data_IF_143022159533
#
_entry.id   IF_143022159533
#
_cell.length_a   1.000
_cell.length_b   1.000
_cell.length_c   1.000
_cell.angle_alpha   90.00
_cell.angle_beta   90.00
_cell.angle_gamma   90.00
#
_symmetry.space_group_name_H-M   'P 1'
#
loop_
_entity.id
_entity.type
_entity.pdbx_description
1 polymer ?
#
# COMPACT_ATOMS: atom_id res chain seq x y z
N UNK A 1 10.14 17.37 20.84
CA UNK A 1 9.02 16.60 21.09
C UNK A 1 7.86 17.23 20.62
N UNK A 2 7.42 18.04 19.89
CA UNK A 2 5.95 18.41 19.15
C UNK A 2 5.89 17.18 17.86
N UNK A 3 6.60 17.28 17.03
CA UNK A 3 6.59 16.30 16.16
C UNK A 3 6.06 15.07 16.07
N UNK A 4 6.20 13.87 17.08
CA UNK A 4 6.19 12.80 16.92
C UNK A 4 4.23 12.92 17.38
N UNK A 5 3.96 13.39 17.85
CA UNK A 5 2.24 13.37 18.13
C UNK A 5 1.72 13.89 17.00
N UNK A 6 2.15 14.55 15.76
CA UNK A 6 2.15 14.26 13.99
C UNK A 6 1.46 12.99 13.64
N UNK A 7 2.57 12.22 14.57
CA UNK A 7 1.67 10.76 13.50
C UNK A 7 1.27 9.57 14.48
N UNK A 8 0.80 9.91 15.49
CA UNK A 8 -0.35 9.22 16.49
C UNK A 8 -1.67 8.77 15.51
N UNK A 9 -1.87 7.80 15.56
CA UNK A 9 -3.27 7.54 15.14
C UNK A 9 -4.47 7.94 15.76
N UNK A 10 -5.93 8.24 15.30
CA UNK A 10 -6.67 8.65 15.77
C UNK A 10 -7.53 7.23 16.36
N UNK A 11 -8.77 7.60 17.26
CA UNK A 11 -9.40 6.65 17.38
C UNK A 11 -10.86 7.72 17.17
N UNK A 12 -11.56 6.25 16.18
CA UNK A 12 -13.11 6.71 15.55
C UNK A 12 -14.03 5.50 16.29
N UNK A 13 -15.21 5.70 16.84
CA UNK A 13 -16.68 5.06 16.95
C UNK A 13 -17.42 5.07 15.56
N UNK A 14 -17.09 3.94 14.96
CA UNK A 14 -17.59 3.99 13.43
C UNK A 14 -19.22 3.15 13.98
N UNK A 15 -19.72 2.90 15.06
CA UNK A 15 -20.91 1.56 15.08
C UNK A 15 -22.41 2.45 14.32
N UNK A 16 -22.36 3.87 14.78
CA UNK A 16 -23.37 4.55 13.55
C UNK A 16 -23.28 5.23 12.29
N UNK A 17 -21.99 4.60 11.57
CA UNK A 17 -21.73 4.95 10.25
C UNK A 17 -22.29 4.41 9.22
N UNK A 18 -22.99 4.27 7.90
CA UNK A 18 -23.42 3.47 7.06
C UNK A 18 -22.23 2.95 6.49
N UNK A 19 -22.88 1.48 6.33
CA UNK A 19 -21.84 -0.06 5.85
C UNK A 19 -22.34 -0.33 4.40
N UNK A 20 -22.13 -0.04 3.47
CA UNK A 20 -22.19 -0.20 2.12
C UNK A 20 -21.99 -1.64 1.95
N UNK A 21 -23.62 -2.53 1.67
CA UNK A 21 -23.34 -3.66 1.44
C UNK A 21 -23.09 -4.20 0.15
N UNK A 22 -22.24 -5.70 0.28
CA UNK A 22 -21.90 -6.24 -0.96
C UNK A 22 -20.50 -5.51 -1.73
N UNK A 23 -19.72 -4.76 -1.04
CA UNK A 23 -18.35 -4.43 -1.32
C UNK A 23 -17.63 -5.38 -1.12
N UNK A 24 -17.14 -6.80 -2.03
CA UNK A 24 -16.29 -7.29 -2.61
C UNK A 24 -15.05 -6.45 -3.03
N UNK A 25 -14.57 -6.36 -1.83
CA UNK A 25 -12.72 -5.64 -2.63
C UNK A 25 -12.03 -6.78 -2.75
N UNK A 26 -11.19 -6.58 -3.80
CA UNK A 26 -10.64 -7.50 -4.57
C UNK A 26 -9.35 -8.07 -2.78
N UNK A 27 -9.22 -9.40 -2.62
CA UNK A 27 -8.19 -9.98 -1.52
C UNK A 27 -8.50 -10.84 -0.44
N UNK A 28 -7.71 -11.29 0.13
CA UNK A 28 -7.89 -12.67 0.74
C UNK A 28 -8.28 -12.23 2.22
N UNK A 29 -8.66 -10.62 2.24
CA UNK A 29 -9.34 -10.05 3.78
C UNK A 29 -10.83 -9.28 3.29
N UNK A 30 -11.97 -9.54 3.77
CA UNK A 30 -13.43 -9.20 3.77
C UNK A 30 -13.02 -7.29 4.62
N UNK A 31 -12.47 -6.49 3.74
CA UNK A 31 -12.63 -5.43 3.45
C UNK A 31 -14.03 -4.35 3.58
N UNK A 32 -14.06 -3.86 4.83
CA UNK A 32 -16.24 -3.72 4.77
C UNK A 32 -15.53 -2.06 3.92
N UNK A 33 -16.57 -1.28 3.77
CA UNK A 33 -16.77 0.07 3.56
C UNK A 33 -17.52 0.54 4.15
N UNK A 34 -17.26 2.12 4.90
CA UNK A 34 -18.03 2.51 5.70
C UNK A 34 -18.35 4.13 5.26
N UNK A 35 -19.46 4.43 5.48
CA UNK A 35 -19.80 6.07 4.86
C UNK A 35 -19.71 6.58 5.92
N UNK A 36 -19.30 8.19 6.13
CA UNK A 36 -19.60 8.93 7.64
C UNK A 36 -20.46 9.62 7.03
N UNK A 37 -20.55 10.37 8.18
CA UNK A 37 -22.00 11.45 7.92
C UNK A 37 -21.91 13.02 6.84
N UNK A 38 -20.63 13.29 5.88
CA UNK A 38 -20.27 13.66 4.87
C UNK A 38 -19.85 13.07 4.00
N UNK A 39 -20.30 12.04 4.20
CA UNK A 39 -20.85 11.06 2.43
C UNK A 39 -19.14 10.54 1.96
N UNK A 40 -18.43 10.60 2.95
CA UNK A 40 -16.87 10.27 2.64
C UNK A 40 -16.39 8.79 3.11
N UNK A 41 -15.81 7.73 1.95
CA UNK A 41 -15.87 6.45 2.32
C UNK A 41 -14.60 6.20 3.22
N UNK A 42 -14.63 5.01 3.58
CA UNK A 42 -13.64 4.59 4.64
C UNK A 42 -13.30 3.39 4.76
N UNK A 43 -12.36 2.70 4.43
CA UNK A 43 -12.18 1.30 4.52
C UNK A 43 -11.98 0.60 6.02
N UNK A 44 -12.88 -0.14 6.33
CA UNK A 44 -12.22 -0.56 7.89
C UNK A 44 -11.61 -2.37 7.49
N UNK A 45 -10.78 -2.71 8.09
CA UNK A 45 -10.07 -3.96 8.53
C UNK A 45 -9.71 -4.32 9.68
N UNK A 46 -10.31 -5.50 10.13
CA UNK A 46 -10.18 -6.06 11.32
C UNK A 46 -9.33 -7.05 10.96
N UNK A 47 -8.61 -8.04 12.46
CA UNK A 47 -7.73 -8.77 11.69
C UNK A 47 -8.72 -10.12 11.72
N UNK A 48 -7.96 -10.98 10.52
CA UNK A 48 -8.87 -12.17 9.80
C UNK A 48 -9.18 -13.01 10.98
N UNK A 49 -10.56 -13.37 10.56
CA UNK A 49 -11.14 -14.16 11.43
C UNK A 49 -11.33 -15.72 11.33
N UNK A 50 -11.11 -16.58 12.38
CA UNK A 50 -11.56 -18.02 11.73
C UNK A 50 -12.67 -18.87 11.73
N UNK A 51 -12.76 -19.69 11.04
CA UNK A 51 -14.11 -20.35 11.42
C UNK A 51 -14.54 -20.50 12.94
N UNK A 52 -13.73 -21.26 13.12
CA UNK A 52 -14.08 -21.83 14.93
C UNK A 52 -14.03 -20.07 15.39
N UNK A 53 -14.22 -18.75 15.24
CA UNK A 53 -14.41 -17.84 15.85
C UNK A 53 -13.10 -17.25 16.54
N UNK A 54 -11.86 -18.25 16.84
CA UNK A 54 -10.77 -17.35 17.14
C UNK A 54 -9.71 -16.31 15.38
N UNK A 55 -8.92 -15.25 15.84
CA UNK A 55 -8.47 -14.49 15.00
C UNK A 55 -6.95 -15.13 14.74
N UNK A 56 -6.64 -15.34 13.40
CA UNK A 56 -5.44 -16.08 12.79
C UNK A 56 -4.30 -15.48 13.56
N UNK A 57 -4.50 -13.63 12.97
CA UNK A 57 -3.49 -12.79 13.42
C UNK A 57 -4.11 -11.75 14.06
N UNK A 58 -4.31 -11.70 15.53
CA UNK A 58 -4.68 -10.94 16.29
C UNK A 58 -4.17 -9.74 16.32
N UNK A 59 -3.15 -9.23 16.11
CA UNK A 59 -2.30 -7.96 16.16
C UNK A 59 -2.48 -7.47 14.72
N UNK A 60 -2.84 -8.01 13.75
CA UNK A 60 -2.45 -7.53 12.53
C UNK A 60 -3.02 -5.99 11.85
N UNK A 61 -4.45 -6.04 12.25
CA UNK A 61 -4.29 -4.52 12.57
C UNK A 61 -3.59 -3.31 12.87
N UNK A 62 -2.73 -3.60 14.04
CA UNK A 62 -1.86 -2.72 14.61
C UNK A 62 -0.01 -2.55 13.91
N UNK A 63 -0.43 -3.70 12.87
CA UNK A 63 1.08 -3.97 11.51
C UNK A 63 0.56 -2.85 10.83
N UNK A 64 -0.65 -2.73 10.40
CA UNK A 64 -1.11 -1.63 9.12
C UNK A 64 -0.75 -0.72 9.98
N UNK A 65 -1.34 0.25 11.08
CA UNK A 65 -1.16 1.15 11.98
C UNK A 65 0.11 1.72 12.10
N UNK A 66 0.86 0.61 12.30
CA UNK A 66 2.05 0.78 12.74
C UNK A 66 3.28 1.36 12.03
N UNK A 67 3.00 0.51 10.61
CA UNK A 67 3.56 0.54 9.29
C UNK A 67 3.34 2.29 8.58
N UNK A 68 1.82 2.32 8.99
CA UNK A 68 1.08 3.78 8.27
C UNK A 68 1.87 4.54 8.86
N UNK A 69 1.66 5.20 10.49
CA UNK A 69 2.62 6.11 11.25
C UNK A 69 3.90 6.11 11.15
N UNK A 70 5.28 4.89 10.68
CA UNK A 70 6.45 4.95 10.66
C UNK A 70 6.64 5.32 9.06
N UNK A 71 5.64 4.99 8.15
CA UNK A 71 6.28 5.62 6.78
C UNK A 71 5.46 7.20 6.75
N UNK A 72 4.92 7.10 7.34
CA UNK A 72 4.33 9.13 7.30
C UNK A 72 5.55 9.79 7.97
N UNK A 73 5.88 9.03 9.41
CA UNK A 73 7.22 10.09 9.99
C UNK A 73 8.20 10.14 9.03
N UNK A 74 8.53 8.56 8.53
CA UNK A 74 9.93 8.32 7.64
C UNK A 74 9.71 9.39 6.09
N UNK A 75 8.60 10.34 5.71
CA UNK A 75 8.08 10.25 4.83
C UNK A 75 8.07 9.96 3.58
N UNK A 76 7.22 8.89 3.84
CA UNK A 76 6.75 8.15 2.52
C UNK A 76 5.52 8.45 2.30
N UNK A 77 5.30 7.96 0.83
CA UNK A 77 3.71 8.61 0.33
C UNK A 77 3.04 7.09 0.52
N UNK A 78 2.26 7.37 2.16
CA UNK A 78 1.78 6.24 2.54
C UNK A 78 0.54 6.56 2.86
N UNK A 79 -0.48 5.37 2.54
CA UNK A 79 -2.45 5.34 3.20
C UNK A 79 -2.18 5.95 5.12
N UNK A 80 -2.86 7.01 5.40
CA UNK A 80 -3.02 7.07 6.59
C UNK A 80 -4.16 6.07 7.37
N UNK A 81 -3.64 4.86 7.83
CA UNK A 81 -4.06 4.24 9.13
C UNK A 81 -4.41 4.59 10.48
N UNK A 82 -6.15 4.84 10.69
CA UNK A 82 -6.30 5.21 12.04
C UNK A 82 -7.19 3.80 12.95
N UNK A 83 -7.36 4.45 13.98
CA UNK A 83 -8.39 2.96 15.01
C UNK A 83 -9.35 3.51 14.98
N UNK A 84 -10.23 2.26 14.73
CA UNK A 84 -11.73 2.26 14.61
C UNK A 84 -12.05 0.79 15.60
N UNK A 85 -13.36 1.60 15.61
CA UNK A 85 -14.36 0.18 16.58
C UNK A 85 -15.68 0.42 16.06
N UNK A 86 -15.99 -1.19 15.55
CA UNK A 86 -17.99 -0.64 15.28
C UNK A 86 -17.97 -2.38 16.26
N UNK A 87 -18.69 -1.85 17.03
CA UNK A 87 -19.57 -2.96 18.18
C UNK A 87 -20.68 -3.88 17.74
N UNK A 88 -21.22 -3.60 16.78
CA UNK A 88 -21.61 -4.26 15.35
C UNK A 88 -21.08 -5.55 14.40
N UNK A 89 -20.21 -5.12 14.58
CA UNK A 89 -19.43 -5.65 13.54
C UNK A 89 -19.00 -6.85 14.42
N UNK A 90 -18.44 -7.77 13.67
CA UNK A 90 -17.78 -9.22 13.67
C UNK A 90 -16.31 -9.27 14.27
N UNK A 91 -15.94 -8.47 13.71
CA UNK A 91 -14.12 -7.75 13.92
C UNK A 91 -13.95 -7.19 15.29
N UNK A 92 -14.85 -6.01 15.39
CA UNK A 92 -14.74 -4.93 16.46
C UNK A 92 -13.97 -3.64 16.09
N UNK A 93 -12.79 -4.56 16.32
CA UNK A 93 -11.40 -3.35 16.07
C UNK A 93 -10.73 -3.90 15.28
N UNK A 94 -10.27 -2.64 13.86
CA UNK A 94 -9.55 -2.79 13.34
C UNK A 94 -8.74 -1.42 12.99
N UNK A 95 -7.92 -0.89 11.72
CA UNK A 95 -7.29 0.06 11.26
C UNK A 95 -8.31 0.65 10.13
N UNK A 96 -8.52 1.82 10.10
CA UNK A 96 -9.78 2.51 9.24
C UNK A 96 -8.27 3.53 8.39
N UNK A 97 -8.76 3.55 7.37
CA UNK A 97 -8.73 4.26 6.05
C UNK A 97 -9.42 5.35 5.24
N UNK A 98 -9.46 6.45 5.18
CA UNK A 98 -9.96 7.41 3.85
C UNK A 98 -10.04 6.38 3.07
N UNK A 99 -10.79 6.60 2.22
CA UNK A 99 -10.93 6.19 0.51
C UNK A 99 -9.93 6.97 -0.14
N UNK A 100 -8.67 6.12 -0.68
CA UNK A 100 -7.66 7.13 -1.55
C UNK A 100 -8.32 7.53 -2.88
N UNK A 101 -9.80 7.39 -3.22
CA UNK A 101 -10.29 7.58 -4.62
C UNK A 101 -11.66 7.64 -4.52
N UNK A 102 -12.37 9.32 -5.03
CA UNK A 102 -13.40 9.91 -5.22
C UNK A 102 -13.78 8.64 -5.98
N UNK A 103 -14.90 8.14 -6.43
CA UNK A 103 -15.07 7.62 -7.83
C UNK A 103 -15.67 8.31 -8.91
N UNK A 104 -16.19 9.53 -8.62
CA UNK A 104 -16.82 10.70 -9.43
C UNK A 104 -15.45 11.07 -10.33
N UNK A 105 -14.31 10.93 -9.54
CA UNK A 105 -13.03 12.22 -9.69
C UNK A 105 -12.31 11.28 -10.30
N UNK A 106 -11.81 10.11 -10.02
CA UNK A 106 -10.62 9.39 -9.92
C UNK A 106 -10.93 8.24 -9.58
N UNK A 107 -9.94 7.06 -9.81
CA UNK A 107 -10.12 5.54 -10.42
C UNK A 107 -8.60 5.15 -9.47
N UNK A 108 -8.83 4.00 -9.17
CA UNK A 108 -7.42 3.14 -8.73
C UNK A 108 -7.95 2.01 -9.52
N UNK A 109 -6.38 1.71 -10.07
CA UNK A 109 -5.80 0.49 -11.13
C UNK A 109 -4.48 -0.36 -9.93
N UNK A 110 -4.87 -1.71 -9.47
CA UNK A 110 -4.09 -2.37 -9.09
C UNK A 110 -3.26 -2.50 -10.08
N UNK A 111 -2.02 -3.05 -9.87
CA UNK A 111 -0.68 -3.36 -10.18
C UNK A 111 -0.80 -4.54 -11.70
N UNK A 112 -1.56 -5.77 -10.82
CA UNK A 112 -2.58 -6.36 -11.35
C UNK A 112 -3.02 -6.58 -12.85
N UNK A 113 -3.75 -5.31 -12.93
CA UNK A 113 -4.85 -4.87 -14.11
C UNK A 113 -3.64 -4.72 -15.16
N UNK A 114 -2.62 -4.14 -15.07
CA UNK A 114 -0.95 -3.41 -15.96
C UNK A 114 -0.24 -4.71 -16.28
N UNK A 115 -0.61 -5.50 -15.02
CA UNK A 115 0.54 -6.53 -15.26
C UNK A 115 -0.04 -7.60 -16.93
N UNK A 116 -1.53 -8.13 -16.55
CA UNK A 116 -2.41 -8.69 -17.33
C UNK A 116 -2.52 -7.66 -18.87
N UNK A 117 -2.43 -5.97 -18.50
CA UNK A 117 -2.75 -5.28 -19.67
C UNK A 117 -1.09 -5.49 -20.74
N UNK A 118 -0.16 -5.80 -20.10
CA UNK A 118 0.97 -6.21 -20.93
C UNK A 118 1.08 -7.71 -21.25
N UNK A 119 1.00 -8.33 -20.35
CA UNK A 119 0.91 -9.74 -20.67
C UNK A 119 -0.58 -10.55 -20.11
N UNK A 120 -1.40 -10.54 -21.93
CA UNK A 120 -2.79 -11.24 -20.96
C UNK A 120 -3.28 -12.56 -21.12
N UNK A 121 -1.71 -13.45 -20.70
CA UNK A 121 -1.39 -14.51 -20.18
C UNK A 121 -1.09 -14.81 -19.19
N UNK A 122 -0.76 -13.78 -18.50
CA UNK A 122 -0.22 -13.87 -16.78
C UNK A 122 -1.13 -14.04 -15.59
N UNK A 123 -0.90 -14.80 -15.08
CA UNK A 123 -1.79 -15.53 -13.98
C UNK A 123 -0.99 -15.52 -12.48
N UNK A 124 -1.33 -14.87 -11.68
CA UNK A 124 -0.54 -14.84 -10.48
C UNK A 124 -0.41 -16.07 -9.75
N UNK A 125 -1.64 -17.13 -9.68
CA UNK A 125 -1.30 -18.14 -8.97
C UNK A 125 -0.74 -19.48 -9.84
N UNK A 126 -0.59 -19.31 -10.85
CA UNK A 126 0.25 -20.50 -11.64
C UNK A 126 1.91 -19.68 -11.88
N UNK A 127 1.62 -18.31 -12.29
CA UNK A 127 3.11 -17.71 -12.97
C UNK A 127 3.76 -16.45 -11.70
N UNK A 128 3.82 -17.45 -10.24
CA UNK A 128 4.31 -15.97 -8.98
C UNK A 128 5.58 -15.98 -9.78
N UNK A 129 6.33 -16.64 -10.01
CA UNK A 129 7.81 -16.96 -10.29
C UNK A 129 8.21 -16.02 -11.45
N UNK A 130 7.12 -15.26 -12.42
CA UNK A 130 7.28 -14.07 -13.37
C UNK A 130 7.25 -12.93 -12.55
N UNK A 131 6.90 -12.78 -11.40
CA UNK A 131 6.59 -11.46 -10.67
C UNK A 131 7.78 -10.79 -10.03
N UNK A 132 8.68 -10.60 -11.61
CA UNK A 132 9.99 -9.90 -11.24
C UNK A 132 10.22 -8.27 -11.28
N UNK A 133 11.33 -7.87 -11.04
CA UNK A 133 11.20 -6.45 -10.85
C UNK A 133 11.33 -6.01 -12.59
N UNK A 134 11.50 -6.85 -13.08
CA UNK A 134 12.25 -6.32 -14.79
C UNK A 134 10.90 -6.69 -15.51
N UNK A 135 9.77 -7.54 -14.95
CA UNK A 135 8.26 -7.83 -15.44
C UNK A 135 7.22 -6.15 -15.04
N UNK A 136 7.60 -6.04 -14.17
CA UNK A 136 7.15 -4.67 -13.80
C UNK A 136 7.37 -3.70 -14.36
N UNK A 137 9.11 -3.65 -14.68
CA UNK A 137 9.50 -2.29 -15.18
C UNK A 137 9.15 -2.27 -16.70
N UNK A 138 9.19 -3.53 -17.48
CA UNK A 138 8.62 -3.34 -18.52
C UNK A 138 6.85 -3.26 -19.28
N UNK A 139 6.28 -3.37 -17.65
CA UNK A 139 5.27 -2.63 -17.54
C UNK A 139 4.50 -1.66 -17.72
N UNK A 140 5.44 -0.87 -16.70
CA UNK A 140 5.53 0.33 -16.99
C UNK A 140 6.05 1.63 -18.25
N UNK A 141 7.37 0.93 -18.89
CA UNK A 141 7.55 1.11 -19.92
C UNK A 141 6.47 1.21 -20.99
N UNK A 142 5.58 -0.21 -20.80
CA UNK A 142 4.75 -0.38 -22.05
C UNK A 142 3.70 0.64 -22.08
N UNK A 143 3.34 1.51 -20.71
CA UNK A 143 2.10 1.90 -20.66
C UNK A 143 2.66 3.53 -19.86
N UNK A 144 4.03 4.19 -20.63
CA UNK A 144 4.36 5.11 -20.48
C UNK A 144 4.20 5.39 -18.88
N UNK A 145 4.50 4.49 -17.80
CA UNK A 145 4.75 5.36 -16.35
C UNK A 145 6.03 5.00 -15.77
N UNK A 146 6.96 5.35 -16.34
CA UNK A 146 8.26 4.53 -16.21
C UNK A 146 8.37 6.13 -15.21
N UNK A 147 7.77 7.30 -14.96
CA UNK A 147 8.22 8.24 -14.33
C UNK A 147 7.23 8.03 -12.69
N UNK A 148 6.95 6.64 -12.67
CA UNK A 148 6.01 6.19 -11.26
C UNK A 148 7.39 5.06 -10.75
N UNK A 149 8.15 4.78 -11.53
CA UNK A 149 9.52 3.69 -10.70
C UNK A 149 10.32 4.42 -9.68
N UNK A 150 10.76 5.63 -9.65
CA UNK A 150 10.81 6.11 -8.21
C UNK A 150 10.18 5.64 -7.07
N UNK A 151 8.72 5.81 -7.53
CA UNK A 151 7.56 5.72 -5.89
C UNK A 151 7.56 3.95 -5.89
N UNK A 152 8.11 3.14 -6.91
CA UNK A 152 8.05 1.96 -6.72
C UNK A 152 9.45 1.33 -6.21
N UNK A 153 10.39 1.99 -6.33
CA UNK A 153 11.56 1.79 -5.33
C UNK A 153 11.55 1.67 -4.14
N UNK A 154 10.98 3.40 -3.79
CA UNK A 154 10.96 3.99 -2.61
C UNK A 154 9.53 3.03 -1.33
N UNK A 155 8.50 2.28 -2.40
CA UNK A 155 8.08 1.17 -1.59
C UNK A 155 8.77 -0.18 -1.33
N UNK A 156 9.86 -0.28 -2.31
CA UNK A 156 10.16 -1.70 -1.92
C UNK A 156 11.20 -1.35 -0.59
N UNK A 157 11.62 -0.24 -0.48
CA UNK A 157 12.39 0.32 0.57
C UNK A 157 11.80 0.65 1.56
N UNK A 158 10.77 0.62 1.51
CA UNK A 158 9.72 0.59 3.08
C UNK A 158 9.74 -0.70 3.09
N UNK A 159 9.20 -1.90 2.52
CA UNK A 159 8.49 -2.79 2.58
C UNK A 159 9.98 -3.99 3.37
N UNK A 160 11.43 -3.77 2.96
CA UNK A 160 12.77 -3.40 3.55
C UNK A 160 12.07 -3.13 4.74
N UNK A 161 12.03 -2.12 5.63
CA UNK A 161 11.89 -1.56 6.37
C UNK A 161 11.15 -1.96 7.34
N UNK A 162 10.45 -2.24 6.89
CA UNK A 162 8.89 -2.68 7.96
C UNK A 162 9.03 -4.81 7.77
N UNK A 163 9.87 -5.17 6.85
CA UNK A 163 10.28 -6.58 6.90
C UNK A 163 8.48 -6.97 5.92
N UNK A 164 7.94 -6.24 5.34
CA UNK A 164 6.57 -6.70 4.63
C UNK A 164 7.10 -7.82 3.74
N UNK A 165 6.11 -8.55 3.63
CA UNK A 165 6.65 -10.24 2.64
C UNK A 165 4.95 -10.26 1.76
N UNK A 166 4.11 -9.45 1.74
CA UNK A 166 2.77 -10.05 0.66
C UNK A 166 2.50 -8.53 0.13
N UNK A 167 3.81 -7.76 -0.97
CA UNK A 167 3.76 -7.11 -1.85
C UNK A 167 3.21 -7.92 -3.06
N UNK A 168 1.95 -8.41 -3.10
CA UNK A 168 1.83 -8.74 -4.28
C UNK A 168 1.09 -7.79 -5.08
N UNK A 169 0.85 -8.27 -6.63
CA UNK A 169 0.16 -7.11 -7.39
C UNK A 169 -0.97 -6.59 -7.48
N UNK A 170 -1.71 -6.93 -6.23
CA UNK A 170 -2.74 -6.32 -5.54
C UNK A 170 -2.87 -5.24 -4.70
N UNK A 171 -1.07 -5.13 -4.05
CA UNK A 171 -1.11 -4.56 -2.83
C UNK A 171 -0.23 -3.25 -3.25
N UNK A 172 -0.67 -2.35 -4.72
CA UNK A 172 0.29 -1.34 -4.95
C UNK A 172 -0.81 -1.04 -6.58
N UNK A 173 -0.72 -0.03 -6.90
CA UNK A 173 -1.21 0.79 -8.10
C UNK A 173 -1.00 1.85 -8.34
N UNK A 174 -1.86 2.15 -9.53
CA UNK A 174 -2.05 3.57 -9.71
C UNK A 174 -3.43 4.87 -9.30
N UNK A 175 -3.61 5.85 -9.42
CA UNK A 175 -4.69 6.42 -9.30
C UNK A 175 -4.60 7.78 -10.56
N UNK A 176 -5.51 6.83 -11.47
CA UNK A 176 -5.89 7.93 -12.58
C UNK A 176 -7.39 8.89 -12.17
N UNK A 177 -6.25 10.60 -12.72
CA UNK A 177 -7.12 11.78 -12.10
C UNK A 177 -8.26 11.97 -13.28
N UNK A 178 -9.18 11.64 -13.37
CA UNK A 178 -10.67 11.89 -14.51
C UNK A 178 -10.33 13.12 -14.94
N UNK A 179 -10.96 13.92 -13.51
CA UNK A 179 -11.40 15.35 -13.68
C UNK A 179 -10.36 16.18 -13.65
N UNK A 180 -9.49 16.18 -13.37
CA UNK A 180 -7.82 17.05 -13.93
C UNK A 180 -7.84 17.51 -14.92
N UNK A 181 -7.88 15.80 -15.86
CA UNK A 181 -7.01 15.87 -17.00
C UNK A 181 -8.60 16.69 -18.02
N UNK A 182 -9.88 16.32 -17.47
CA UNK A 182 -10.88 17.44 -18.26
C UNK A 182 -10.80 18.81 -17.87
N UNK A 183 -10.77 19.20 -16.87
CA UNK A 183 -10.21 20.79 -16.97
C UNK A 183 -9.09 21.34 -17.82
N UNK A 184 -8.24 20.60 -17.76
CA UNK A 184 -7.17 21.05 -18.34
C UNK A 184 -7.22 20.90 -19.94
N UNK A 185 -7.28 20.10 -20.19
CA UNK A 185 -8.38 19.82 -21.58
C UNK A 185 -9.09 21.13 -21.99
N UNK A 186 -10.04 21.09 -21.28
CA UNK A 186 -11.16 22.67 -21.14
C UNK A 186 -10.44 23.41 -21.48
N UNK A 187 -9.70 23.80 -20.21
CA UNK A 187 -8.72 25.00 -20.42
C UNK A 187 -7.68 25.08 -21.98
N UNK A 188 -7.31 24.16 -22.17
CA UNK A 188 -6.16 24.46 -23.60
C UNK A 188 -7.36 24.95 -24.71
N UNK A 189 -8.48 24.14 -25.00
CA UNK A 189 -9.20 24.50 -26.00
C UNK A 189 -9.67 25.84 -25.52
N UNK A 190 -10.14 26.57 -24.44
CA UNK A 190 -10.61 27.84 -24.49
C UNK A 190 -9.22 28.69 -24.52
N UNK A 191 -8.08 28.42 -24.40
CA UNK A 191 -6.84 29.37 -25.12
C UNK A 191 -6.18 28.94 -26.38
N UNK A 192 -6.68 27.89 -27.02
CA UNK A 192 -6.74 27.60 -28.73
C UNK A 192 -8.17 27.82 -29.48
N UNK A 193 -8.17 28.96 -29.97
CA UNK A 193 -9.97 29.68 -30.78
C UNK A 193 -10.25 28.40 -32.12
N UNK A 194 -9.56 27.16 -32.29
CA UNK A 194 -9.85 26.51 -33.12
C UNK A 194 -9.89 25.25 -32.89
N UNK A 195 -11.48 24.37 -33.92
CA UNK A 195 -11.18 23.23 -34.43
C UNK A 195 -11.71 22.02 -33.20
N UNK A 196 -10.67 22.18 -32.33
CA UNK A 196 -10.98 20.93 -30.91
C UNK A 196 -12.68 21.13 -30.22
N UNK A 197 -13.40 22.32 -30.31
CA UNK A 197 -14.49 22.12 -29.96
C UNK A 197 -15.83 21.32 -30.13
N UNK A 198 -15.52 20.47 -31.67
CA UNK A 198 -16.11 19.48 -32.10
C UNK A 198 -15.45 18.24 -31.02
N UNK A 199 -14.48 17.83 -30.69
CA UNK A 199 -13.72 16.53 -29.83
C UNK A 199 -14.92 16.56 -28.46
N UNK A 200 -14.08 17.56 -27.79
CA UNK A 200 -14.17 17.81 -25.98
C UNK A 200 -16.00 17.26 -26.16
N UNK A 201 -17.14 17.66 -26.92
CA UNK A 201 -18.47 16.58 -26.42
C UNK A 201 -18.22 15.20 -26.17
N UNK A 202 -17.54 14.59 -27.12
CA UNK A 202 -17.55 13.36 -27.41
C UNK A 202 -16.57 12.74 -26.38
N UNK A 203 -15.16 13.21 -25.94
CA UNK A 203 -14.19 12.94 -24.84
C UNK A 203 -15.00 12.96 -23.68
N UNK A 204 -15.92 14.31 -23.52
CA UNK A 204 -16.68 14.19 -21.78
C UNK A 204 -17.69 12.79 -21.81
N UNK A 205 -18.05 12.27 -23.14
CA UNK A 205 -18.79 11.49 -23.05
C UNK A 205 -18.05 10.09 -22.95
N UNK A 206 -17.27 9.87 -23.30
CA UNK A 206 -15.97 9.03 -23.33
C UNK A 206 -15.76 8.61 -22.25
N UNK A 207 -15.56 9.87 -20.75
CA UNK A 207 -14.61 9.40 -19.92
C UNK A 207 -15.80 9.77 -18.78
N UNK A 208 -16.73 10.59 -18.70
CA UNK A 208 -17.81 10.56 -18.23
C UNK A 208 -18.84 9.20 -17.93
N UNK A 209 -18.55 8.01 -19.28
CA UNK A 209 -19.23 7.01 -19.13
C UNK A 209 -18.71 6.04 -18.16
N UNK A 210 -19.00 5.66 -16.96
CA UNK A 210 -18.56 4.64 -16.36
C UNK A 210 -18.49 3.39 -16.83
N UNK A 211 -20.00 2.95 -17.53
CA UNK A 211 -20.03 2.17 -18.51
C UNK A 211 -19.15 1.86 -19.31
N UNK A 212 -18.31 3.01 -20.39
CA UNK A 212 -17.27 2.36 -20.76
C UNK A 212 -16.04 2.11 -20.58
N UNK A 213 -15.81 2.41 -19.42
CA UNK A 213 -14.61 1.51 -18.61
C UNK A 213 -15.38 -0.37 -18.37
N UNK A 214 -16.62 -0.37 -17.75
CA UNK A 214 -16.82 -1.44 -17.50
C UNK A 214 -17.19 -2.02 -19.03
N UNK A 215 -17.72 -1.63 -20.24
CA UNK A 215 -17.43 -2.02 -21.02
C UNK A 215 -15.89 -2.84 -21.84
N UNK A 216 -15.55 -1.67 -21.69
CA UNK A 216 -13.74 -1.71 -21.73
C UNK A 216 -13.25 -3.13 -21.18
N UNK A 217 -13.65 -3.23 -19.66
CA UNK A 217 -13.24 -4.54 -18.67
C UNK A 217 -13.70 -5.68 -19.61
N UNK A 218 -15.37 -5.97 -19.74
CA UNK A 218 -15.79 -6.65 -20.71
C UNK A 218 -15.60 -7.03 -21.87
N UNK A 219 -15.01 -6.15 -22.67
CA UNK A 219 -14.90 -6.05 -23.73
C UNK A 219 -13.23 -6.84 -23.36
N UNK A 220 -12.42 -6.54 -22.92
CA UNK A 220 -11.48 -6.96 -21.99
C UNK A 220 -10.90 -8.48 -21.76
N UNK A 221 -12.24 -8.99 -21.62
CA UNK A 221 -12.68 -10.48 -21.36
C UNK A 221 -12.85 -11.19 -22.43
N UNK A 222 -12.93 -10.44 -23.79
CA UNK A 222 -13.27 -10.96 -24.71
C UNK A 222 -12.74 -10.72 -26.04
N UNK A 223 -11.89 -9.45 -25.76
CA UNK A 223 -11.23 -9.41 -27.19
C UNK A 223 -9.82 -9.16 -27.17
N UNK A 224 -8.52 -9.05 -27.51
CA UNK A 224 -7.29 -9.13 -27.71
C UNK A 224 -7.45 -6.95 -28.10
N UNK A 225 -6.94 -6.52 -26.54
CA UNK A 225 -6.81 -4.99 -26.52
C UNK A 225 -5.84 -5.15 -27.93
N UNK A 226 -6.04 -3.90 -28.80
CA UNK A 226 -5.44 -3.26 -29.69
C UNK A 226 -4.39 -1.88 -28.75
N UNK A 227 -2.93 -2.63 -28.91
CA UNK A 227 -2.32 -1.54 -28.63
C UNK A 227 -2.55 -0.23 -28.45
N UNK A 228 -2.74 0.30 -29.31
CA UNK A 228 -2.88 1.38 -29.28
C UNK A 228 -4.00 2.68 -28.43
N UNK A 229 -5.44 1.79 -27.96
CA UNK A 229 -6.53 2.12 -27.06
C UNK A 229 -5.53 2.56 -25.50
N UNK A 230 -5.38 1.34 -25.03
CA UNK A 230 -4.91 1.90 -23.71
C UNK A 230 -3.53 2.94 -23.38
N UNK A 231 -2.52 2.89 -24.78
CA UNK A 231 -1.19 3.31 -24.51
C UNK A 231 -2.32 4.97 -24.71
N UNK A 232 -3.28 4.85 -25.82
CA UNK A 232 -3.90 6.34 -25.96
C UNK A 232 -4.98 7.01 -24.40
N UNK A 233 -5.23 5.72 -23.91
CA UNK A 233 -6.15 6.62 -22.72
C UNK A 233 -5.01 6.72 -21.45
N UNK A 234 -3.59 5.83 -21.25
CA UNK A 234 -3.09 6.45 -20.34
C UNK A 234 -2.16 7.74 -20.94
N UNK A 235 -2.25 8.18 -21.99
CA UNK A 235 -1.68 9.23 -22.48
C UNK A 235 -2.76 10.33 -22.45
N UNK A 236 -3.43 9.99 -22.01
CA UNK A 236 -5.52 11.31 -21.82
C UNK A 236 -5.39 11.20 -20.22
N UNK A 237 -4.89 10.63 -19.65
CA UNK A 237 -5.18 10.88 -18.01
C UNK A 237 -4.03 10.76 -16.65
N UNK A 238 -4.06 11.93 -16.39
CA UNK A 238 -3.22 12.09 -15.77
C UNK A 238 -3.22 10.78 -14.19
N UNK A 239 -2.14 9.73 -14.76
CA UNK A 239 -1.90 8.88 -13.49
C UNK A 239 -0.72 8.97 -12.74
N UNK A 240 -1.08 8.78 -11.53
CA UNK A 240 0.32 9.28 -10.25
C UNK A 240 0.37 7.56 -10.05
N UNK A 241 1.36 7.17 -8.94
CA UNK A 241 1.60 5.87 -8.53
C UNK A 241 0.74 6.11 -7.09
N UNK A 242 -0.08 5.14 -6.87
CA UNK A 242 -0.81 5.48 -5.38
C UNK A 242 -0.34 5.40 -4.40
N UNK A 243 -0.74 5.73 -3.13
CA UNK A 243 0.30 6.09 -1.75
C UNK A 243 0.29 3.94 -1.14
N UNK A 244 1.10 3.98 -0.82
CA UNK A 244 1.40 2.53 -0.05
C UNK A 244 -0.10 2.26 0.65
N UNK A 245 0.00 0.79 0.58
CA UNK A 245 -1.25 0.40 1.29
C UNK A 245 -1.28 -1.05 1.48
N UNK A 246 -2.04 -1.23 2.47
CA UNK A 246 -1.93 -3.20 2.72
C UNK A 246 -0.65 -3.74 3.26
N UNK A 247 0.04 -3.17 4.72
CA UNK A 247 1.15 -3.15 4.39
C UNK A 247 1.38 -4.55 5.79
N UNK A 248 -0.19 -4.78 6.61
CA UNK A 248 -0.35 -5.56 7.67
C UNK A 248 0.31 -6.79 7.95
N UNK A 249 1.23 -7.29 6.42
CA UNK A 249 1.88 -8.68 6.28
C UNK A 249 3.35 -8.30 7.27
N UNK A 250 3.56 -7.54 8.17
CA UNK A 250 5.19 -7.30 8.27
C UNK A 250 5.10 -7.58 10.12
N UNK A 251 6.22 -6.44 10.52
CA UNK A 251 6.81 -6.70 11.84
C UNK A 251 6.34 -7.74 13.19
N UNK A 252 6.60 -9.04 12.47
CA UNK A 252 6.25 -10.32 13.19
C UNK A 252 4.85 -10.34 13.47
N UNK A 253 4.04 -10.01 12.77
CA UNK A 253 2.46 -10.36 13.46
C UNK A 253 2.15 -12.14 12.81
N UNK A 254 3.17 -12.69 12.82
CA UNK A 254 2.88 -13.89 12.58
C UNK A 254 3.53 -15.06 13.72
N UNK A 255 4.14 -14.20 14.95
CA UNK A 255 4.73 -14.65 15.41
C UNK A 255 3.98 -15.21 16.45
N UNK A 256 4.07 -16.18 17.04
CA UNK A 256 3.47 -16.54 18.61
C UNK A 256 4.58 -15.91 19.81
N UNK A 257 4.05 -15.17 20.87
CA UNK A 257 4.19 -14.92 22.29
C UNK A 257 5.79 -15.59 22.30
N UNK A 258 5.96 -16.67 22.49
CA UNK A 258 6.73 -17.73 23.34
C UNK A 258 7.81 -17.63 22.52
N UNK A 259 7.68 -17.32 21.02
CA UNK A 259 8.82 -16.55 19.82
C UNK A 259 9.34 -15.76 19.78
N UNK A 260 8.03 -14.57 19.99
CA UNK A 260 8.67 -13.01 20.57
C UNK A 260 9.22 -13.06 21.77
N UNK A 261 9.42 -13.61 22.78
CA UNK A 261 10.40 -13.37 24.07
C UNK A 261 11.55 -13.73 23.38
N UNK A 262 11.56 -15.17 23.41
CA UNK A 262 13.22 -15.61 22.15
C UNK A 262 13.70 -15.05 21.70
N UNK A 263 13.03 -14.30 20.58
CA UNK A 263 13.42 -13.05 19.87
C UNK A 263 13.94 -11.51 20.45
N UNK A 264 13.32 -11.66 21.37
CA UNK A 264 13.90 -10.52 22.29
C UNK A 264 14.95 -10.46 23.26
N UNK A 265 15.50 -11.37 23.54
CA UNK A 265 16.77 -12.06 24.57
C UNK A 265 17.89 -12.80 23.46
N UNK A 266 17.70 -12.79 22.03
CA UNK A 266 18.18 -13.80 21.35
C UNK A 266 18.86 -12.48 20.09
N UNK A 267 19.85 -11.93 20.46
CA UNK A 267 19.96 -11.14 19.01
C UNK A 267 20.37 -11.84 17.66
N UNK A 268 21.06 -12.88 17.61
CA UNK A 268 21.32 -14.04 16.38
C UNK A 268 20.00 -14.38 15.93
N UNK A 269 19.02 -14.95 16.97
CA UNK A 269 17.57 -15.15 16.68
C UNK A 269 17.27 -13.93 15.73
N UNK A 270 17.32 -12.96 16.46
CA UNK A 270 16.51 -11.69 15.50
C UNK A 270 16.79 -11.69 14.27
N UNK A 271 18.41 -11.08 13.85
CA UNK A 271 19.15 -11.00 13.16
C UNK A 271 18.99 -11.86 11.54
N UNK A 272 18.93 -13.47 12.56
CA UNK A 272 18.53 -14.31 11.29
C UNK A 272 16.93 -14.13 11.12
N UNK A 273 15.89 -13.70 11.59
CA UNK A 273 14.99 -13.74 11.31
C UNK A 273 14.76 -11.84 10.20
N UNK A 274 15.09 -10.93 10.19
CA UNK A 274 15.59 -9.61 9.64
C UNK A 274 15.88 -10.11 8.36
N UNK A 275 17.52 -11.00 8.08
CA UNK A 275 18.47 -11.25 7.37
C UNK A 275 17.88 -12.54 6.29
N UNK A 276 17.04 -13.43 6.67
CA UNK A 276 17.06 -14.59 6.22
C UNK A 276 15.63 -14.52 5.66
N UNK A 277 14.86 -14.33 6.68
CA UNK A 277 13.48 -14.94 6.52
C UNK A 277 12.56 -13.86 5.89
N UNK A 278 12.94 -12.36 6.22
CA UNK A 278 12.28 -11.12 5.37
C UNK A 278 12.29 -11.46 4.18
N UNK A 279 11.76 -12.03 3.04
CA UNK A 279 11.77 -12.17 1.73
C UNK A 279 10.89 -10.73 1.19
N UNK A 280 11.38 -10.21 -0.49
CA UNK A 280 10.58 -9.59 -0.90
C UNK A 280 8.99 -10.68 -1.74
N UNK A 281 8.45 -10.25 -1.80
CA UNK A 281 7.16 -10.72 -2.92
C UNK A 281 7.81 -10.46 -4.25
N UNK A 282 8.74 -9.76 -4.40
CA UNK A 282 8.93 -8.98 -6.10
C UNK A 282 10.11 -10.08 -6.36
N UNK A 283 10.86 -10.46 -6.87
CA UNK A 283 11.46 -11.30 -7.32
C UNK A 283 12.42 -10.86 -8.36
N UNK A 284 14.19 -10.48 -8.03
CA UNK A 284 14.93 -9.93 -9.00
C UNK A 284 15.39 -10.68 -10.64
N UNK A 285 14.76 -12.30 -10.15
CA UNK A 285 15.14 -12.73 -11.53
C UNK A 285 13.74 -14.21 -11.41
N UNK A 286 13.63 -14.51 -12.21
CA UNK A 286 12.24 -15.49 -12.24
C UNK A 286 12.98 -16.93 -11.59
N UNK A 287 12.15 -17.03 -10.80
CA UNK A 287 12.13 -18.43 -9.80
C UNK A 287 11.99 -17.77 -8.17
N UNK A 288 13.07 -17.81 -7.14
CA UNK A 288 12.88 -18.00 -5.45
C UNK A 288 12.62 -16.12 -5.53
N UNK A 289 11.78 -16.39 -4.57
CA UNK A 289 11.49 -14.66 -3.65
C UNK A 289 13.14 -15.10 -2.81
N UNK A 290 13.54 -13.55 -2.73
CA UNK A 290 15.33 -13.74 -2.22
C UNK A 290 14.66 -12.42 -0.99
N UNK A 291 15.76 -12.12 -0.47
CA UNK A 291 15.66 -11.81 1.39
C UNK A 291 15.14 -9.82 0.50
N UNK A 292 14.97 -8.86 1.17
CA UNK A 292 14.73 -7.62 0.86
C UNK A 292 16.08 -7.00 0.39
N UNK A 293 16.80 -7.23 1.51
CA UNK A 293 18.34 -6.16 1.18
C UNK A 293 18.83 -7.36 0.41
N UNK A 294 18.77 -8.18 -0.55
CA UNK A 294 19.49 -8.68 -1.56
C UNK A 294 18.82 -7.92 -2.89
N UNK A 295 17.17 -8.41 -2.61
CA UNK A 295 16.90 -7.34 -4.19
C UNK A 295 17.11 -5.75 -3.86
N UNK A 296 17.31 -5.00 -2.60
CA UNK A 296 17.87 -3.58 -2.59
C UNK A 296 19.17 -4.08 -3.37
N UNK A 297 19.90 -4.41 -3.19
CA UNK A 297 21.48 -4.25 -3.25
C UNK A 297 21.24 -5.17 -4.74
N UNK A 298 20.83 -5.55 -5.54
CA UNK A 298 20.71 -5.80 -7.03
C UNK A 298 20.09 -4.59 -7.68
N UNK A 299 19.18 -3.89 -6.94
CA UNK A 299 18.70 -2.97 -7.55
C UNK A 299 19.44 -1.31 -7.51
N UNK A 300 19.94 -1.23 -6.18
CA UNK A 300 20.92 -0.17 -5.93
C UNK A 300 21.60 0.49 -6.98
N UNK A 301 22.11 -0.16 -8.24
CA UNK A 301 23.22 0.52 -9.18
C UNK A 301 22.26 1.23 -10.29
N UNK A 302 21.23 0.82 -10.26
CA UNK A 302 20.48 1.13 -11.55
C UNK A 302 19.52 2.47 -10.66
N UNK A 303 19.39 2.53 -9.51
CA UNK A 303 18.51 3.45 -8.82
C UNK A 303 18.87 4.36 -8.01
N UNK A 304 21.02 4.23 -8.17
CA UNK A 304 21.31 5.12 -7.32
C UNK A 304 20.80 6.14 -6.56
N UNK A 305 20.25 7.19 -7.54
CA UNK A 305 19.94 8.42 -6.90
C UNK A 305 18.78 7.94 -6.19
N UNK A 306 17.52 7.64 -6.30
CA UNK A 306 16.58 7.36 -5.96
C UNK A 306 16.93 6.51 -4.76
N UNK A 307 17.24 5.73 -4.31
CA UNK A 307 18.12 4.80 -3.16
C UNK A 307 18.87 5.98 -2.22
N UNK A 308 20.35 6.90 -2.75
CA UNK A 308 20.82 8.02 -1.94
C UNK A 308 19.43 9.07 -1.34
N UNK A 309 18.93 9.64 -2.09
CA UNK A 309 17.66 10.48 -1.80
C UNK A 309 16.81 9.98 -0.47
N UNK A 310 16.33 8.35 -0.57
CA UNK A 310 15.81 8.31 0.42
C UNK A 310 16.49 7.68 1.41
N UNK A 311 17.47 6.78 1.66
CA UNK A 311 18.04 6.39 2.54
C UNK A 311 18.36 7.80 3.48
N UNK A 312 19.49 8.74 2.88
CA UNK A 312 19.86 10.19 3.60
C UNK A 312 18.10 11.11 4.33
N UNK A 313 17.30 10.72 3.61
CA UNK A 313 15.75 11.40 4.03
C UNK A 313 15.30 10.63 5.21
N UNK A 314 15.34 8.41 5.25
CA UNK A 314 15.70 8.24 6.27
C UNK A 314 16.77 8.53 7.58
N UNK A 315 17.69 9.04 7.36
CA UNK A 315 18.31 9.56 8.50
C UNK A 315 18.60 10.46 8.98
N UNK A 316 18.17 11.37 8.23
CA UNK A 316 17.38 13.04 8.93
C UNK A 316 16.87 12.63 9.54
N UNK A 317 15.34 12.06 9.54
CA UNK A 317 14.46 11.42 10.20
C UNK A 317 14.86 10.76 11.64
N UNK A 318 15.06 9.49 11.20
CA UNK A 318 15.08 8.43 12.05
C UNK A 318 15.68 8.93 13.16
N UNK A 319 15.16 8.42 14.55
CA UNK A 319 15.90 8.26 15.80
C UNK A 319 15.26 7.48 16.26
N UNK A 320 16.35 6.18 17.04
CA UNK A 320 15.69 5.25 17.95
C UNK A 320 14.52 5.65 19.43
N UNK A 321 14.86 6.69 19.78
CA UNK A 321 14.46 7.35 20.69
C UNK A 321 12.57 7.89 20.39
N UNK A 322 12.81 8.91 19.39
CA UNK A 322 11.33 8.71 18.14
C UNK A 322 10.85 7.59 18.09
N UNK A 323 11.02 6.53 17.28
CA UNK A 323 10.70 5.15 16.82
C UNK A 323 10.38 4.91 18.43
N UNK A 324 10.78 4.58 19.42
CA UNK A 324 10.23 4.30 20.69
C UNK A 324 9.45 4.72 21.05
N UNK A 325 9.18 6.01 21.07
CA UNK A 325 8.40 7.66 21.27
C UNK A 325 6.86 6.67 20.93
N UNK A 326 6.91 7.20 19.49
CA UNK A 326 6.04 6.39 18.28
C UNK A 326 5.28 5.43 19.01
N UNK A 327 6.10 4.35 18.41
CA UNK A 327 5.48 2.86 18.92
C UNK A 327 4.77 2.87 20.59
N UNK A 328 5.21 3.61 21.47
CA UNK A 328 4.84 3.31 22.54
C UNK A 328 3.28 4.22 23.09
N UNK A 329 3.18 5.41 21.96
CA UNK A 329 2.46 5.76 22.13
C UNK A 329 0.87 5.12 21.01
N UNK A 330 1.39 4.16 20.21
CA UNK A 330 0.67 3.67 19.25
C UNK A 330 -0.88 3.68 19.81
N UNK A 331 -0.89 3.07 20.83
CA UNK A 331 -2.29 2.83 20.89
C UNK A 331 -2.82 3.63 22.29
N UNK A 332 -2.56 4.90 22.86
CA UNK A 332 -2.93 6.11 23.80
C UNK A 332 -4.11 5.89 23.65
N UNK A 333 -4.81 6.38 22.13
CA UNK A 333 -6.06 6.90 21.95
C UNK A 333 -6.87 5.87 21.97
N UNK A 334 -6.75 4.98 22.22
CA UNK A 334 -7.60 3.80 23.20
C UNK A 334 -8.51 4.44 24.11
N UNK A 335 -10.01 4.39 24.04
CA UNK A 335 -10.34 4.33 25.29
C UNK A 335 -10.54 3.36 26.50
N UNK A 336 -10.92 3.57 27.73
CA UNK A 336 -10.62 2.61 28.69
C UNK A 336 -11.49 1.53 28.92
N UNK A 337 -12.27 1.59 27.79
CA UNK A 337 -13.28 0.03 27.99
C UNK A 337 -12.66 -0.94 26.38
N UNK A 338 -12.25 -0.29 25.63
CA UNK A 338 -11.25 -1.05 24.69
C UNK A 338 -9.97 -1.08 25.34
N UNK A 339 -9.31 -1.02 26.07
CA UNK A 339 -7.47 -1.42 26.57
C UNK A 339 -7.54 -2.77 26.20
N UNK A 340 -8.22 -3.77 26.87
CA UNK A 340 -8.25 -5.08 26.22
C UNK A 340 -7.87 -5.25 24.11
N UNK A 341 -7.82 -4.61 23.53
CA UNK A 341 -7.16 -4.21 22.68
C UNK A 341 -6.10 -3.78 22.29
N UNK A 342 -4.74 -2.95 23.28
CA UNK A 342 -4.14 -2.58 23.16
C UNK A 342 -2.86 -3.50 22.78
N UNK A 343 -1.89 -2.67 21.60
CA UNK A 343 -0.59 -3.51 21.57
C UNK A 343 -0.17 -4.31 22.76
N UNK A 344 0.93 -5.49 22.94
CA UNK A 344 0.98 -5.61 23.96
C UNK A 344 2.69 -5.19 23.83
N UNK A 345 3.10 -4.53 25.03
CA UNK A 345 4.39 -3.82 25.48
C UNK A 345 5.60 -5.18 24.71
N UNK A 346 5.49 -6.28 24.80
CA UNK A 346 6.19 -7.39 24.16
C UNK A 346 6.29 -7.31 22.99
N UNK A 347 5.21 -6.86 21.95
CA UNK A 347 5.09 -6.61 20.28
C UNK A 347 5.72 -5.54 20.21
N UNK A 348 5.19 -4.56 20.92
CA UNK A 348 6.12 -3.13 20.28
C UNK A 348 7.99 -3.38 20.51
N UNK A 349 8.33 -4.28 21.66
CA UNK A 349 9.36 -3.90 22.03
C UNK A 349 9.95 -4.51 20.51
N UNK A 350 8.91 -6.00 20.34
CA UNK A 350 9.85 -6.55 18.92
C UNK A 350 9.75 -5.48 17.79
N UNK A 351 8.30 -4.97 17.60
CA UNK A 351 8.54 -4.04 16.31
C UNK A 351 9.72 -2.79 16.61
N UNK A 352 9.94 -2.41 17.38
CA UNK A 352 10.94 -1.33 17.66
C UNK A 352 12.23 -2.01 17.57
N UNK A 353 12.72 -3.32 17.86
CA UNK A 353 14.15 -3.67 17.50
C UNK A 353 14.24 -4.30 15.90
N UNK A 354 12.85 -5.01 15.13
CA UNK A 354 12.65 -5.01 13.96
C UNK A 354 12.94 -3.68 12.96
N UNK A 355 12.55 -2.77 13.41
CA UNK A 355 12.67 -1.37 12.58
C UNK A 355 13.99 -1.10 12.51
N UNK A 356 14.48 -1.19 14.27
CA UNK A 356 16.04 -0.34 13.99
C UNK A 356 17.09 -0.99 13.33
N UNK A 357 17.26 -2.61 13.74
CA UNK A 357 18.00 -3.39 13.10
C UNK A 357 17.67 -3.31 11.42
N UNK A 358 16.43 -3.15 10.69
CA UNK A 358 16.50 -3.23 9.25
C UNK A 358 16.88 -1.93 8.84
N UNK A 359 16.49 -1.03 9.10
CA UNK A 359 17.05 0.70 9.02
C UNK A 359 18.71 0.37 9.52
N UNK A 360 19.40 0.00 10.23
CA UNK A 360 20.53 -0.32 10.56
C UNK A 360 21.44 -1.21 9.20
N UNK A 361 20.30 -2.10 8.85
CA UNK A 361 20.88 -3.10 7.94
C UNK A 361 20.91 -2.73 6.36
N UNK A 362 20.02 -1.39 6.26
CA UNK A 362 19.62 -0.56 5.04
C UNK A 362 21.30 0.33 4.70
N UNK A 363 21.30 1.34 5.76
CA UNK A 363 22.59 1.99 5.44
C UNK A 363 23.67 1.18 5.53
N UNK A 364 24.00 -0.04 5.97
CA UNK A 364 25.28 -1.20 6.02
C UNK A 364 25.11 -1.30 3.85
N UNK A 365 23.79 -1.23 3.28
CA UNK A 365 23.93 -1.48 1.62
C UNK A 365 24.34 0.20 1.22
N UNK A 366 24.52 0.91 1.61
CA UNK A 366 24.76 2.04 0.89
C UNK A 366 26.46 2.60 1.20
N UNK A 367 27.19 2.02 2.14
CA UNK A 367 28.18 1.93 2.48
C UNK A 367 29.17 1.29 1.36
#
# INVERSE_FOLDING_TARGET
MSDILKYKPTFTDIANWNKKPYSSTGGTRSKKIYINQDDTEFFFKGSKKLDDGTFKYPMEFWSEIVSSKIGQWLGFYILDYNIAYDVNDEQQIGCLSKSMVEYSENKLSEGIDYLRGYDSKYNPDTDEFKYTFNFIKQTLEYFNLTECEPKFIEMLIFDAIIGNSDRHQENWGFISKFKETILEIEKEIKTKKSFLGKIVPKLKKIIASSALYQRIREEEKNLKPKKSTLINQTLLVQTEFSPIYDSGCCLGRELLDDRVLKMLTDNQMLEAYVVRKGKSEVRFEEGKKIPHFELLKNLEMEYKTVYAKTINRIDELYSYEKLKTLIYNIDKELPKSLLKHKLPDIRKDLMIKLIDLRIKKLNELSE
#
